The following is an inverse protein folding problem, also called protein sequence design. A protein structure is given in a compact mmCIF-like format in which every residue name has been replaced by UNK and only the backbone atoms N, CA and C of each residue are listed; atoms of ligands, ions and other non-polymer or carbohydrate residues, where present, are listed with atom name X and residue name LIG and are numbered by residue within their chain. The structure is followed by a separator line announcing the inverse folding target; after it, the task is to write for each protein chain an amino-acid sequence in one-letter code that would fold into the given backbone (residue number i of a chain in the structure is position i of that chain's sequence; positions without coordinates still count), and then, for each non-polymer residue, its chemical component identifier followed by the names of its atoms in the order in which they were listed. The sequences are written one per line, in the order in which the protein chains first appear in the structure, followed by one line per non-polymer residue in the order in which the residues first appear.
data_IF_757622197330
#
_entry.id   IF_757622197330
#
_cell.length_a   1.000
_cell.length_b   1.000
_cell.length_c   1.000
_cell.angle_alpha   90.00
_cell.angle_beta   90.00
_cell.angle_gamma   90.00
#
_symmetry.space_group_name_H-M   'P 1'
#
loop_
_entity.id
_entity.type
_entity.pdbx_description
1 polymer ?
#
# COMPACT_ATOMS: atom_id res chain seq x y z
N UNK A 1 10.43 -2.75 -4.36
CA UNK A 1 11.05 -2.55 -5.70
C UNK A 1 12.66 -3.09 -4.88
N UNK A 2 13.04 -4.14 -5.81
CA UNK A 2 14.30 -4.74 -5.87
C UNK A 2 15.54 -3.59 -6.22
N UNK A 3 15.93 -3.95 -5.10
CA UNK A 3 17.34 -2.45 -5.02
C UNK A 3 18.56 -3.05 -6.47
N UNK A 4 18.75 -1.99 -7.05
CA UNK A 4 19.96 -1.87 -7.97
C UNK A 4 20.71 -3.10 -7.48
N UNK A 5 21.61 -4.23 -8.28
CA UNK A 5 22.88 -4.73 -8.03
C UNK A 5 23.82 -4.21 -9.06
N UNK A 6 25.02 -3.82 -9.03
CA UNK A 6 26.33 -3.69 -9.41
C UNK A 6 26.51 -4.45 -10.25
N UNK A 7 26.84 -4.59 -11.58
CA UNK A 7 27.16 -5.50 -12.46
C UNK A 7 28.45 -5.76 -12.06
N UNK A 8 29.20 -5.66 -12.09
CA UNK A 8 30.60 -5.72 -11.39
C UNK A 8 30.18 -7.36 -10.34
N UNK A 9 29.73 -6.89 -9.30
CA UNK A 9 29.22 -7.69 -8.21
C UNK A 9 28.25 -9.10 -8.98
N UNK A 10 27.86 -9.21 -9.84
CA UNK A 10 27.31 -10.36 -10.59
C UNK A 10 27.94 -10.80 -11.15
N UNK A 11 28.77 -10.37 -11.75
CA UNK A 11 30.11 -10.81 -12.57
C UNK A 11 30.95 -11.47 -11.97
N UNK A 12 31.85 -10.98 -10.94
CA UNK A 12 32.49 -11.26 -9.93
C UNK A 12 31.61 -12.46 -8.97
N UNK A 13 30.76 -12.75 -8.83
CA UNK A 13 29.87 -13.57 -8.06
C UNK A 13 28.70 -14.48 -9.01
N UNK A 14 28.85 -15.51 -9.23
CA UNK A 14 28.34 -16.07 -10.55
C UNK A 14 27.31 -17.01 -9.37
N UNK A 15 27.39 -17.47 -8.37
CA UNK A 15 26.42 -17.87 -7.22
C UNK A 15 25.43 -17.02 -7.00
N UNK A 16 25.73 -15.93 -7.11
CA UNK A 16 24.80 -14.65 -6.35
C UNK A 16 24.27 -14.38 -7.64
N UNK A 17 24.03 -14.45 -8.94
CA UNK A 17 24.01 -13.93 -9.70
C UNK A 17 22.73 -14.74 -10.07
N UNK A 18 23.14 -15.86 -10.25
CA UNK A 18 22.15 -16.97 -10.36
C UNK A 18 21.08 -16.86 -9.43
N UNK A 19 21.10 -16.38 -8.58
CA UNK A 19 20.23 -16.29 -6.85
C UNK A 19 19.47 -15.16 -7.57
N UNK A 20 19.92 -14.08 -7.47
CA UNK A 20 19.60 -12.92 -7.88
C UNK A 20 18.33 -12.72 -9.07
N UNK A 21 18.73 -13.68 -10.17
CA UNK A 21 18.13 -14.10 -10.97
C UNK A 21 17.01 -14.58 -11.11
N UNK A 22 17.10 -15.86 -9.82
CA UNK A 22 15.94 -16.80 -9.42
C UNK A 22 15.05 -15.96 -8.59
N UNK A 23 15.56 -15.07 -7.99
CA UNK A 23 14.53 -14.29 -7.34
C UNK A 23 13.68 -13.44 -7.93
N UNK A 24 14.35 -12.79 -8.49
CA UNK A 24 13.58 -11.41 -9.59
C UNK A 24 12.75 -12.03 -10.57
N UNK A 25 13.09 -13.11 -10.87
CA UNK A 25 12.22 -13.86 -12.47
C UNK A 25 11.25 -14.84 -11.92
N UNK A 26 11.67 -15.92 -10.89
CA UNK A 26 10.70 -17.00 -10.55
C UNK A 26 9.88 -16.50 -9.28
N UNK A 27 10.75 -16.77 -8.31
CA UNK A 27 10.68 -16.43 -6.58
C UNK A 27 9.49 -15.14 -6.51
N UNK A 28 10.10 -13.63 -6.76
CA UNK A 28 9.51 -12.70 -6.62
C UNK A 28 8.50 -11.62 -7.10
N UNK A 29 7.52 -10.95 -7.06
CA UNK A 29 7.24 -9.76 -7.88
C UNK A 29 8.18 -8.93 -7.86
N UNK A 30 8.29 -7.67 -8.67
CA UNK A 30 8.63 -6.39 -8.40
C UNK A 30 8.44 -5.63 -7.07
N UNK A 31 7.72 -5.53 -6.29
CA UNK A 31 7.23 -5.02 -5.00
C UNK A 31 7.89 -6.12 -4.23
N UNK A 32 8.50 -6.61 -4.50
CA UNK A 32 9.56 -7.60 -3.42
C UNK A 32 8.44 -8.72 -2.38
N UNK A 33 7.18 -8.83 -3.48
CA UNK A 33 6.49 -9.48 -2.76
C UNK A 33 6.32 -11.29 -3.28
N UNK A 34 6.60 -12.59 -2.16
CA UNK A 34 6.43 -13.69 -3.04
C UNK A 34 5.22 -14.03 -4.21
N UNK A 35 6.00 -14.85 -5.21
CA UNK A 35 4.81 -14.89 -6.29
C UNK A 35 3.88 -16.48 -5.68
N UNK A 36 4.82 -17.39 -5.08
CA UNK A 36 3.92 -18.44 -4.34
C UNK A 36 3.08 -18.03 -3.37
N UNK A 37 2.17 -17.33 -3.22
CA UNK A 37 1.80 -16.98 -1.76
C UNK A 37 -0.05 -17.44 -2.02
N UNK A 38 -0.14 -18.69 -0.94
CA UNK A 38 -1.29 -19.08 -1.18
C UNK A 38 -2.43 -18.42 0.05
N UNK A 39 -2.03 -17.62 0.57
CA UNK A 39 -2.42 -16.55 1.76
C UNK A 39 -3.05 -15.14 0.65
N UNK A 40 -2.48 -15.27 -0.54
CA UNK A 40 -2.82 -14.00 -1.11
C UNK A 40 -4.06 -13.90 -1.72
N UNK A 41 -5.06 -14.54 -1.94
CA UNK A 41 -6.47 -14.40 -2.34
C UNK A 41 -6.98 -14.22 -0.56
N UNK A 42 -6.39 -14.65 0.11
CA UNK A 42 -7.27 -13.95 1.67
C UNK A 42 -7.37 -12.82 2.16
N UNK A 43 -5.36 -11.85 1.78
CA UNK A 43 -5.25 -10.99 1.91
C UNK A 43 -5.92 -10.05 1.08
N UNK A 44 -6.13 -10.26 -0.04
CA UNK A 44 -6.29 -9.25 -1.18
C UNK A 44 -7.85 -9.22 -1.02
N UNK A 45 -8.48 -10.28 -0.10
CA UNK A 45 -10.04 -10.16 0.25
C UNK A 45 -10.08 -8.88 1.36
N UNK A 46 -8.97 -9.58 2.60
CA UNK A 46 -9.46 -8.54 3.58
C UNK A 46 -9.12 -7.29 3.03
N UNK A 47 -7.89 -6.85 2.05
CA UNK A 47 -7.89 -5.36 1.94
C UNK A 47 -8.91 -4.65 1.23
N UNK A 48 -9.50 -5.43 0.35
CA UNK A 48 -10.75 -5.11 -0.76
C UNK A 48 -12.22 -4.73 0.91
N UNK A 49 -12.36 -4.93 1.63
CA UNK A 49 -13.15 -5.27 3.07
C UNK A 49 -12.87 -3.98 3.82
N UNK A 50 -11.37 -3.97 3.74
CA UNK A 50 -11.01 -2.61 4.67
C UNK A 50 -10.89 -1.31 3.65
N UNK A 51 -10.65 -1.43 2.36
CA UNK A 51 -11.12 -0.16 1.43
C UNK A 51 -12.30 0.04 1.38
N UNK A 52 -13.08 -0.94 1.22
CA UNK A 52 -14.78 -0.09 1.63
C UNK A 52 -15.02 0.28 2.57
N UNK A 53 -14.94 -0.56 3.66
CA UNK A 53 -14.91 0.68 5.29
C UNK A 53 -14.23 1.53 5.59
N UNK A 54 -13.14 2.31 5.23
CA UNK A 54 -12.60 3.44 4.68
C UNK A 54 -12.99 4.38 4.07
N UNK A 55 -13.78 4.44 2.86
CA UNK A 55 -14.69 4.62 1.83
C UNK A 55 -15.78 5.24 2.59
N UNK A 56 -16.58 4.70 3.30
CA UNK A 56 -17.42 4.47 3.94
C UNK A 56 -17.37 5.68 5.11
N UNK A 57 -16.41 5.05 6.34
CA UNK A 57 -16.11 5.73 7.54
C UNK A 57 -15.97 7.38 7.02
N UNK A 58 -14.92 7.79 5.44
CA UNK A 58 -14.48 8.98 5.43
C UNK A 58 -15.15 9.39 4.56
N UNK A 59 -16.92 8.90 4.00
CA UNK A 59 -17.98 9.62 3.59
C UNK A 59 -18.63 10.38 4.77
N UNK A 60 -19.05 10.18 5.78
CA UNK A 60 -19.75 10.05 6.80
C UNK A 60 -18.75 11.39 7.81
N UNK A 61 -17.56 10.97 7.77
CA UNK A 61 -16.67 12.08 8.29
C UNK A 61 -16.57 13.15 7.53
N UNK A 62 -16.55 13.30 6.24
CA UNK A 62 -16.86 14.33 5.50
C UNK A 62 -18.34 15.06 5.82
N UNK A 63 -18.97 14.17 5.91
CA UNK A 63 -20.57 15.18 5.33
C UNK A 63 -20.49 15.21 7.22
N UNK A 64 -20.54 14.65 8.21
CA UNK A 64 -20.05 15.44 9.59
C UNK A 64 -19.72 17.02 9.67
N UNK A 65 -18.22 16.63 8.90
CA UNK A 65 -17.11 17.88 9.06
C UNK A 65 -18.09 19.11 8.56
N UNK A 66 -18.53 19.17 6.96
CA UNK A 66 -19.34 19.79 6.56
C UNK A 66 -20.90 19.93 7.35
N UNK A 67 -21.36 19.45 7.81
CA UNK A 67 -22.43 20.35 8.72
C UNK A 67 -21.67 21.33 9.73
N UNK A 68 -21.20 20.68 10.96
CA UNK A 68 -20.07 21.45 11.33
C UNK A 68 -19.15 22.74 11.16
N UNK A 69 -18.93 22.88 9.97
CA UNK A 69 -18.06 23.88 9.48
C UNK A 69 -19.00 24.88 8.94
N UNK A 70 -20.39 24.08 7.99
CA UNK A 70 -21.43 25.39 7.86
C UNK A 70 -22.22 25.76 8.35
N UNK A 71 -22.40 25.45 9.91
CA UNK A 71 -23.24 26.12 10.63
C UNK A 71 -22.59 27.44 10.97
N UNK A 72 -22.95 28.52 10.67
CA UNK A 72 -22.72 29.54 11.09
C UNK A 72 -22.22 29.98 12.66
N UNK A 73 -21.32 29.60 13.09
CA UNK A 73 -21.86 30.28 14.54
C UNK A 73 -22.06 31.76 14.61
N UNK A 74 -22.89 31.41 15.08
CA UNK A 74 -23.99 32.85 15.48
C UNK A 74 -23.75 33.74 16.30
N UNK A 75 -22.96 34.65 15.43
CA UNK A 75 -22.40 36.10 16.25
C UNK A 75 -22.52 36.41 17.43
N UNK A 76 -21.44 36.39 18.17
CA UNK A 76 -22.33 36.44 19.85
C UNK A 76 -22.31 38.02 19.50
N UNK A 77 -23.04 38.64 19.44
CA UNK A 77 -23.89 40.07 19.65
C UNK A 77 -23.19 40.39 21.26
N UNK A 78 -22.02 40.83 21.14
CA UNK A 78 -21.70 41.64 22.74
C UNK A 78 -22.09 42.56 23.31
N UNK A 79 -22.75 43.12 24.18
CA UNK A 79 -23.54 44.57 24.41
C UNK A 79 -22.23 45.67 25.06
#
# INVERSE_FOLDING_TARGET
MHPPVDEAVLQNNPQFAALYTTLTTAALNPNCSTKNDPARKKREAVKEQLKSHRVKKTKSHLLVAAISTASPSSHTSKP
#
